data_IF_236482943313
#
_entry.id   IF_236482943313
#
_cell.length_a   1.000
_cell.length_b   1.000
_cell.length_c   1.000
_cell.angle_alpha   90.00
_cell.angle_beta   90.00
_cell.angle_gamma   90.00
#
_symmetry.space_group_name_H-M   'P 1'
#
loop_
_entity.id
_entity.type
_entity.pdbx_description
1 polymer ?
#
# COMPACT_ATOMS: atom_id res chain seq x y z
N UNK A 1 22.84 -2.06 -11.72
CA UNK A 1 22.54 -1.28 -10.43
C UNK A 1 23.56 -0.92 -9.71
N UNK A 2 23.94 0.13 -9.23
CA UNK A 2 24.88 0.43 -8.19
C UNK A 2 23.97 0.47 -6.93
N UNK A 3 24.81 -0.10 -5.57
CA UNK A 3 24.17 0.27 -4.08
C UNK A 3 23.73 1.66 -4.36
N UNK A 4 24.42 2.83 -4.57
CA UNK A 4 24.24 4.34 -4.51
C UNK A 4 22.67 4.32 -5.33
N UNK A 5 22.73 4.00 -6.88
CA UNK A 5 21.17 3.88 -7.58
C UNK A 5 20.18 2.72 -6.72
N UNK A 6 20.73 2.12 -5.78
CA UNK A 6 19.42 1.27 -5.27
C UNK A 6 18.68 2.39 -4.21
N UNK A 7 19.75 2.91 -3.34
CA UNK A 7 19.39 3.82 -1.97
C UNK A 7 18.42 4.98 -2.64
N UNK A 8 18.95 5.65 -3.95
CA UNK A 8 18.08 6.97 -4.22
C UNK A 8 17.30 6.67 -4.96
N UNK A 9 16.44 5.01 -5.48
CA UNK A 9 15.61 4.53 -5.94
C UNK A 9 14.38 3.87 -4.88
N UNK A 10 15.20 3.75 -3.37
CA UNK A 10 14.36 3.12 -2.38
C UNK A 10 13.46 4.73 -1.42
N UNK A 11 14.91 5.87 -1.73
CA UNK A 11 14.38 7.10 -0.92
C UNK A 11 13.03 7.31 -1.59
N UNK A 12 13.27 7.84 -3.19
CA UNK A 12 12.41 7.98 -3.86
C UNK A 12 10.86 7.01 -3.95
N UNK A 13 10.73 5.84 -3.39
CA UNK A 13 9.60 5.07 -3.85
C UNK A 13 8.87 5.47 -2.07
N UNK A 14 9.99 5.51 -1.27
CA UNK A 14 9.24 5.74 0.31
C UNK A 14 8.77 6.74 0.66
N UNK A 15 9.08 8.24 0.01
CA UNK A 15 8.53 9.11 -0.08
C UNK A 15 7.63 9.32 -0.74
N UNK A 16 7.17 8.37 -1.88
CA UNK A 16 6.59 9.38 -3.10
C UNK A 16 4.89 8.27 -3.16
N UNK A 17 5.19 7.34 -2.37
CA UNK A 17 4.61 6.01 -2.14
C UNK A 17 3.33 6.42 -1.42
N UNK A 18 3.29 7.15 -0.61
CA UNK A 18 2.37 8.18 0.74
C UNK A 18 1.68 9.09 -0.37
N UNK A 19 2.15 9.40 -0.91
CA UNK A 19 1.50 11.08 -1.74
C UNK A 19 1.19 10.40 -3.12
N UNK A 20 -0.31 11.36 -3.36
CA UNK A 20 -1.09 11.06 -4.87
C UNK A 20 -0.25 11.47 -5.68
N UNK A 21 1.31 10.84 -6.51
CA UNK A 21 1.79 11.53 -7.43
C UNK A 21 2.14 10.24 -8.11
N UNK A 22 2.03 8.89 -7.87
CA UNK A 22 1.96 8.02 -8.61
C UNK A 22 3.88 7.73 -8.73
N UNK A 23 4.25 6.89 -7.77
CA UNK A 23 5.60 6.48 -7.62
C UNK A 23 5.85 5.55 -8.59
N UNK A 24 5.43 4.76 -8.89
CA UNK A 24 5.58 3.91 -10.40
C UNK A 24 6.04 4.59 -11.55
N UNK A 25 5.85 6.18 -11.69
CA UNK A 25 5.69 6.94 -12.44
C UNK A 25 6.97 7.47 -12.01
N UNK A 26 7.98 7.81 -11.21
CA UNK A 26 9.01 8.13 -10.42
C UNK A 26 9.89 7.37 -10.32
N UNK A 27 9.85 6.07 -10.26
CA UNK A 27 10.48 5.10 -10.44
C UNK A 27 11.13 4.83 -11.89
N UNK A 28 9.78 4.64 -12.92
CA UNK A 28 10.42 4.31 -14.41
C UNK A 28 11.23 5.49 -15.05
N UNK A 29 10.89 7.11 -13.96
CA UNK A 29 11.02 7.99 -15.14
C UNK A 29 13.19 7.92 -14.72
N UNK A 30 13.47 7.35 -13.64
CA UNK A 30 14.84 7.94 -12.48
C UNK A 30 15.48 6.80 -12.91
N UNK A 31 15.04 5.61 -13.40
CA UNK A 31 15.26 3.83 -13.62
C UNK A 31 16.20 4.59 -15.43
N UNK A 32 15.02 5.20 -15.95
CA UNK A 32 15.52 5.70 -17.28
C UNK A 32 16.67 6.79 -17.76
N UNK A 33 16.87 8.13 -16.73
CA UNK A 33 17.90 8.97 -16.08
C UNK A 33 19.18 8.35 -15.93
N UNK A 34 19.02 7.23 -15.17
CA UNK A 34 19.94 6.39 -14.55
C UNK A 34 20.60 5.43 -15.51
N UNK A 35 19.85 5.40 -16.89
CA UNK A 35 20.68 4.93 -18.05
C UNK A 35 19.95 3.11 -17.79
N UNK A 36 19.08 3.31 -17.50
CA UNK A 36 18.50 1.54 -17.51
C UNK A 36 17.86 1.19 -18.73
N UNK A 37 18.03 -0.01 -18.91
CA UNK A 37 18.05 -0.57 -20.47
C UNK A 37 16.28 -0.85 -20.34
N UNK A 38 15.77 -1.13 -19.44
CA UNK A 38 14.28 -1.45 -19.14
C UNK A 38 13.90 -1.48 -17.67
N UNK A 39 12.76 -1.28 -16.93
CA UNK A 39 12.10 -0.72 -15.72
C UNK A 39 12.72 -2.38 -15.05
N UNK A 40 13.12 -2.23 -13.95
CA UNK A 40 13.52 -3.17 -13.06
C UNK A 40 12.38 -4.11 -12.11
N UNK A 41 11.21 -4.49 -13.03
CA UNK A 41 10.18 -5.09 -12.29
C UNK A 41 9.95 -5.43 -10.86
N UNK A 42 10.94 -6.65 -10.97
CA UNK A 42 10.92 -6.99 -9.67
C UNK A 42 11.61 -6.13 -8.56
N UNK A 43 12.40 -5.48 -8.47
CA UNK A 43 13.10 -4.47 -7.65
C UNK A 43 12.17 -3.56 -7.55
N UNK A 44 11.16 -3.01 -8.26
CA UNK A 44 10.06 -2.53 -7.86
C UNK A 44 8.94 -2.60 -6.97
N UNK A 45 8.42 -3.95 -7.77
CA UNK A 45 8.04 -4.76 -6.53
C UNK A 45 8.28 -4.93 -4.85
N UNK A 46 9.40 -5.27 -4.99
CA UNK A 46 10.16 -5.36 -3.91
C UNK A 46 10.62 -4.19 -3.10
N UNK A 47 10.36 -2.83 -3.48
CA UNK A 47 10.24 -1.38 -3.13
C UNK A 47 8.86 -1.49 -2.64
N UNK A 48 7.68 -1.54 -3.22
CA UNK A 48 6.42 -1.88 -2.95
C UNK A 48 6.67 -2.34 -1.82
N UNK A 49 7.02 -3.34 -1.50
CA UNK A 49 6.86 -4.30 -0.27
C UNK A 49 7.58 -3.52 0.41
N UNK A 50 8.86 -3.83 0.63
CA UNK A 50 9.25 -2.59 1.67
C UNK A 50 8.45 -1.00 2.35
N UNK A 51 7.26 -0.65 1.57
CA UNK A 51 6.81 0.14 1.85
C UNK A 51 5.33 -0.29 2.49
N UNK A 52 4.51 -1.23 1.84
CA UNK A 52 3.47 -2.07 2.53
C UNK A 52 4.16 -2.72 3.91
N UNK A 53 5.06 -2.87 3.87
CA UNK A 53 5.61 -3.76 5.59
C UNK A 53 6.16 -2.37 6.56
N UNK A 54 6.67 -1.12 6.15
CA UNK A 54 6.49 -0.23 6.61
C UNK A 54 5.15 0.64 7.02
N UNK A 55 4.15 0.33 6.09
CA UNK A 55 3.03 0.30 6.37
C UNK A 55 2.13 -0.13 7.48
N UNK A 56 2.25 -1.80 7.42
CA UNK A 56 2.32 -2.73 8.24
C UNK A 56 2.54 -2.41 9.76
N UNK A 57 3.93 -2.08 9.73
CA UNK A 57 4.49 -2.22 11.19
C UNK A 57 4.15 -0.88 11.81
N UNK A 58 3.92 0.37 10.95
CA UNK A 58 3.48 1.53 11.85
C UNK A 58 1.78 1.74 12.04
N UNK A 59 0.85 0.82 11.11
CA UNK A 59 -0.61 0.94 11.59
C UNK A 59 -1.06 -0.38 12.45
N UNK A 60 0.24 -1.52 12.99
CA UNK A 60 -0.20 -2.46 13.52
C UNK A 60 -1.45 -2.91 14.66
N UNK A 61 -1.49 -1.56 15.37
CA UNK A 61 -2.47 -1.80 16.62
C UNK A 61 -3.61 -1.35 15.70
N UNK A 62 -3.83 -0.37 14.87
CA UNK A 62 -5.25 0.10 14.08
C UNK A 62 -5.41 -1.34 12.98
N UNK A 63 -4.43 -2.44 12.91
CA UNK A 63 -5.05 -3.27 11.19
C UNK A 63 -5.39 -4.54 12.63
N UNK A 64 -4.42 -4.50 13.95
CA UNK A 64 -5.32 -5.53 14.37
C UNK A 64 -6.50 -5.17 15.24
N UNK A 65 -6.79 -3.88 15.24
CA UNK A 65 -8.27 -3.45 15.70
C UNK A 65 -9.34 -3.62 14.70
N UNK A 66 -8.78 -3.53 13.48
CA UNK A 66 -9.75 -3.85 12.44
C UNK A 66 -9.57 -5.20 11.78
N UNK A 67 -8.70 -6.51 12.32
CA UNK A 67 -8.86 -7.76 11.80
C UNK A 67 -9.90 -8.37 13.05
N UNK A 68 -9.92 -7.57 14.15
CA UNK A 68 -10.77 -8.46 15.67
C UNK A 68 -12.13 -7.73 15.17
N UNK A 69 -12.35 -6.77 14.66
CA UNK A 69 -13.31 -6.22 14.21
C UNK A 69 -14.39 -7.09 13.29
N UNK A 70 -13.57 -6.92 12.22
CA UNK A 70 -13.47 -8.90 11.03
C UNK A 70 -14.43 -9.70 11.76
N UNK A 71 -13.46 -10.13 12.45
CA UNK A 71 -13.95 -11.65 13.03
C UNK A 71 -15.45 -11.50 13.98
N UNK A 72 -15.28 -10.54 14.66
CA UNK A 72 -16.38 -10.16 15.47
C UNK A 72 -17.99 -10.06 14.51
N UNK A 73 -18.18 -9.52 13.41
CA UNK A 73 -19.32 -9.29 12.90
C UNK A 73 -19.84 -10.68 12.23
N UNK A 74 -18.79 -11.68 12.06
CA UNK A 74 -19.36 -12.97 11.95
C UNK A 74 -19.72 -13.68 13.07
N UNK A 75 -20.26 -12.89 14.37
CA UNK A 75 -21.38 -13.24 15.35
C UNK A 75 -22.29 -12.59 15.29
N UNK A 76 -23.39 -13.51 15.21
CA UNK A 76 -24.77 -13.30 14.45
C UNK A 76 -25.70 -12.79 15.60
N UNK A 77 -25.46 -11.31 16.57
CA UNK A 77 -25.83 -10.77 17.00
C UNK A 77 -26.25 -8.99 16.24
N UNK A 78 -27.58 -9.14 15.00
CA UNK A 78 -27.12 -7.87 14.20
C UNK A 78 -28.40 -7.12 14.59
N UNK A 79 -28.59 -5.70 14.87
CA UNK A 79 -29.25 -5.15 15.64
C UNK A 79 -29.93 -4.71 14.35
N UNK A 80 -31.02 -4.03 14.51
CA UNK A 80 -32.21 -3.18 13.24
C UNK A 80 -31.46 -2.08 12.80
N UNK A 81 -30.13 -1.60 13.07
CA UNK A 81 -29.49 -0.74 12.87
C UNK A 81 -28.34 -1.30 11.52
N UNK A 82 -28.24 -2.61 11.41
CA UNK A 82 -27.24 -3.10 10.50
C UNK A 82 -28.29 -3.21 9.35
N UNK A 83 -29.79 -2.90 8.86
CA UNK A 83 -29.97 -3.13 7.92
C UNK A 83 -29.73 -2.23 6.63
N UNK A 84 -29.56 -0.64 7.29
CA UNK A 84 -29.47 0.36 7.09
C UNK A 84 -27.83 0.58 6.41
N UNK A 85 -27.18 0.35 7.44
CA UNK A 85 -25.47 -0.56 6.65
C UNK A 85 -25.57 -0.86 5.98
N UNK A 86 -26.37 -2.22 5.59
CA UNK A 86 -25.95 -2.98 4.66
C UNK A 86 -26.45 -2.19 3.06
N UNK A 87 -27.45 -1.03 3.14
CA UNK A 87 -28.04 -0.64 1.86
C UNK A 87 -26.66 0.60 1.34
N UNK A 88 -25.73 1.32 2.44
CA UNK A 88 -24.51 2.25 2.10
C UNK A 88 -23.41 1.41 1.64
N UNK A 89 -23.64 -0.27 1.86
CA UNK A 89 -22.76 -0.88 1.20
C UNK A 89 -22.83 -1.22 -0.67
N UNK A 90 -24.42 -1.28 -0.20
CA UNK A 90 -24.73 -1.13 -1.83
C UNK A 90 -24.14 0.00 -2.62
N UNK A 91 -24.17 0.88 -2.22
CA UNK A 91 -23.69 2.36 -3.25
C UNK A 91 -22.20 2.66 -3.07
N UNK A 92 -21.56 1.42 -2.35
CA UNK A 92 -19.77 1.42 -2.13
C UNK A 92 -19.03 0.49 -3.38
N UNK A 93 -20.05 0.05 -4.36
CA UNK A 93 -19.81 -1.11 -5.38
C UNK A 93 -19.96 -0.46 -6.69
#
# INVERSE_FOLDING_TARGET
MTWGQVGLLAIIQGLTEFFPVSSSGHLVLLQHLLGFKKPQVLFDALLHVGTAVALIIYLRHELLLLVKAFFRLGRKSLSASDQAARRLLFHLI
#
